data_IF_592785330835
#
_entry.id   IF_592785330835
#
_cell.length_a   1.000
_cell.length_b   1.000
_cell.length_c   1.000
_cell.angle_alpha   90.00
_cell.angle_beta   90.00
_cell.angle_gamma   90.00
#
_symmetry.space_group_name_H-M   'P 1'
#
loop_
_entity.id
_entity.type
_entity.pdbx_description
1 polymer ?
#
# COMPACT_ATOMS: atom_id res chain seq x y z
N UNK A 1 15.88 10.81 -0.92
CA UNK A 1 14.51 11.26 -0.44
C UNK A 1 13.94 9.67 -0.90
N UNK A 2 12.70 9.72 -0.10
CA UNK A 2 11.82 8.57 -0.37
C UNK A 2 10.22 8.86 -0.58
N UNK A 3 9.89 8.69 -1.48
CA UNK A 3 7.96 8.68 -1.82
C UNK A 3 7.29 8.31 -1.24
N UNK A 4 6.39 8.77 -0.11
CA UNK A 4 5.80 8.26 0.84
C UNK A 4 4.16 8.16 -0.48
N UNK A 5 3.85 6.50 -0.33
CA UNK A 5 2.50 6.48 -0.63
C UNK A 5 1.54 5.94 0.44
N UNK A 6 0.09 6.19 0.23
CA UNK A 6 -0.99 6.20 1.28
C UNK A 6 -2.10 5.41 0.60
N UNK A 7 -2.60 4.63 1.31
CA UNK A 7 -3.77 3.88 0.45
C UNK A 7 -5.02 4.05 1.68
N UNK A 8 -6.54 4.25 0.58
CA UNK A 8 -7.52 4.53 1.38
C UNK A 8 -8.46 3.46 1.13
N UNK A 9 -8.91 2.89 1.45
CA UNK A 9 -10.13 1.75 1.41
C UNK A 9 -11.25 1.92 2.08
N UNK A 10 -12.20 2.34 1.07
CA UNK A 10 -13.41 2.63 0.77
C UNK A 10 -14.38 1.33 0.90
N UNK A 11 -15.65 2.12 1.16
CA UNK A 11 -16.71 1.36 0.75
C UNK A 11 -17.70 1.02 -0.79
N UNK A 12 -17.85 2.01 -1.27
CA UNK A 12 -18.17 2.63 -2.32
C UNK A 12 -17.59 3.61 -3.04
N UNK A 13 -17.97 3.27 -4.68
CA UNK A 13 -16.93 4.13 -5.52
C UNK A 13 -17.57 4.95 -5.77
N UNK A 14 -18.68 5.03 -5.82
CA UNK A 14 -19.75 6.59 -5.91
C UNK A 14 -19.03 7.60 -4.67
N UNK A 15 -18.46 7.36 -3.29
CA UNK A 15 -17.71 8.11 -3.06
C UNK A 15 -16.82 8.56 -2.93
N UNK A 16 -15.85 8.48 -4.20
CA UNK A 16 -14.61 8.81 -4.67
C UNK A 16 -15.31 9.44 -6.35
N UNK A 17 -15.71 8.54 -6.84
CA UNK A 17 -16.19 9.26 -8.30
C UNK A 17 -17.56 9.11 -8.51
N UNK A 18 -18.46 10.09 -8.84
CA UNK A 18 -19.31 9.98 -9.92
C UNK A 18 -19.71 10.13 -11.14
N UNK A 19 -20.72 9.68 -11.59
CA UNK A 19 -20.86 10.56 -13.28
C UNK A 19 -22.45 10.96 -12.94
N UNK A 20 -22.29 12.10 -14.38
CA UNK A 20 -23.58 12.33 -14.53
C UNK A 20 -24.03 12.26 -16.08
N UNK A 21 -24.89 13.42 -16.71
CA UNK A 21 -24.78 13.45 -18.18
C UNK A 21 -23.61 14.76 -18.61
N UNK A 22 -23.23 15.30 -17.76
CA UNK A 22 -21.97 15.93 -18.06
C UNK A 22 -20.28 15.98 -17.93
N UNK A 23 -20.39 14.33 -17.57
CA UNK A 23 -19.25 13.21 -17.43
C UNK A 23 -18.84 13.02 -15.98
N UNK A 24 -17.77 12.95 -15.37
CA UNK A 24 -17.00 12.23 -14.31
C UNK A 24 -17.29 13.69 -13.60
N UNK A 25 -17.34 13.39 -11.81
CA UNK A 25 -17.59 14.33 -10.71
C UNK A 25 -16.46 13.68 -10.04
N UNK A 26 -15.93 14.39 -9.25
CA UNK A 26 -15.21 13.78 -7.76
C UNK A 26 -16.58 13.41 -6.54
N UNK A 27 -16.73 12.49 -5.83
CA UNK A 27 -17.52 11.91 -5.10
C UNK A 27 -16.90 12.63 -3.64
N UNK A 28 -17.92 13.00 -2.47
CA UNK A 28 -17.84 13.02 -1.04
C UNK A 28 -16.04 12.69 -0.78
N UNK A 29 -15.69 11.66 -0.77
CA UNK A 29 -14.06 11.79 -0.55
C UNK A 29 -13.35 12.39 -0.99
N UNK A 30 -13.82 12.52 -2.22
CA UNK A 30 -12.40 13.08 -2.88
C UNK A 30 -12.42 14.28 -3.11
N UNK A 31 -14.20 15.15 -2.53
CA UNK A 31 -13.94 16.23 -2.12
C UNK A 31 -13.62 16.80 -1.08
N UNK A 32 -13.88 16.06 0.46
CA UNK A 32 -13.01 16.45 1.54
C UNK A 32 -11.94 16.27 0.98
N UNK A 33 -11.30 15.23 0.83
CA UNK A 33 -9.98 14.67 0.92
C UNK A 33 -9.19 16.17 0.04
N UNK A 34 -9.57 17.04 -1.30
CA UNK A 34 -8.84 18.00 -2.08
C UNK A 34 -8.94 19.13 -1.26
N UNK A 35 -10.36 19.28 -0.37
CA UNK A 35 -10.59 20.33 1.01
C UNK A 35 -9.54 20.30 1.74
N UNK A 36 -9.08 19.19 2.49
CA UNK A 36 -8.31 18.89 3.31
C UNK A 36 -6.61 19.22 3.40
N UNK A 37 -6.83 18.70 1.65
CA UNK A 37 -5.43 18.62 1.17
C UNK A 37 -4.83 20.23 0.88
N UNK A 38 -5.57 20.90 0.51
CA UNK A 38 -5.65 22.22 0.31
C UNK A 38 -5.43 23.33 1.69
N UNK A 39 -6.22 22.81 2.84
CA UNK A 39 -6.15 23.74 4.03
C UNK A 39 -4.90 23.02 4.83
N UNK A 40 -3.95 21.86 4.69
CA UNK A 40 -3.32 21.41 4.89
C UNK A 40 -1.93 22.47 3.97
N UNK A 41 -1.95 21.98 3.19
CA UNK A 41 -1.02 23.03 2.10
C UNK A 41 -0.59 24.15 2.19
N UNK A 42 -1.76 24.86 2.86
CA UNK A 42 -1.51 26.36 3.00
C UNK A 42 -1.16 26.51 4.57
N UNK A 43 -1.49 26.26 5.33
CA UNK A 43 -0.99 25.68 6.60
C UNK A 43 0.94 25.67 6.81
N UNK A 44 1.25 24.30 6.17
CA UNK A 44 2.64 24.41 5.57
C UNK A 44 3.38 25.17 4.86
N UNK A 45 2.79 25.82 3.77
CA UNK A 45 3.55 27.15 2.96
C UNK A 45 3.81 28.15 3.61
N UNK A 46 4.86 28.34 3.66
CA UNK A 46 5.51 29.70 4.21
C UNK A 46 5.94 30.75 2.89
N UNK A 47 6.36 31.99 3.43
CA UNK A 47 6.52 33.24 1.85
C UNK A 47 8.02 33.06 1.96
N UNK A 48 8.75 32.07 2.47
CA UNK A 48 9.94 31.98 1.78
C UNK A 48 10.41 31.21 0.80
N UNK A 49 10.90 31.67 -0.29
CA UNK A 49 11.20 31.10 -1.62
C UNK A 49 12.62 29.72 -1.04
N UNK A 50 11.84 29.07 -0.73
CA UNK A 50 12.81 27.93 -0.68
C UNK A 50 12.33 26.99 -2.01
N UNK A 51 13.20 26.16 -2.07
CA UNK A 51 12.91 24.38 -2.62
C UNK A 51 11.82 23.85 -2.75
N UNK A 52 11.72 23.50 -1.28
CA UNK A 52 10.74 22.97 -0.76
C UNK A 52 8.89 23.78 -0.92
N UNK A 53 9.18 24.80 -0.91
CA UNK A 53 8.14 25.91 -0.98
C UNK A 53 7.34 26.00 -2.51
N UNK A 54 8.48 26.27 -3.08
CA UNK A 54 8.26 26.32 -4.67
C UNK A 54 7.71 24.98 -5.36
N UNK A 55 8.41 23.95 -4.56
CA UNK A 55 7.47 22.44 -4.65
C UNK A 55 6.16 22.16 -4.55
N UNK A 56 5.67 22.88 -3.49
CA UNK A 56 4.67 22.97 -2.54
C UNK A 56 3.86 24.05 -3.35
N UNK A 57 3.93 24.75 -3.89
CA UNK A 57 3.07 25.83 -5.14
C UNK A 57 2.69 25.46 -6.15
N UNK A 58 3.80 24.26 -6.56
CA UNK A 58 3.73 23.39 -8.14
C UNK A 58 2.49 22.64 -7.68
N UNK A 59 1.99 21.70 -6.81
CA UNK A 59 0.96 21.06 -6.59
C UNK A 59 -0.10 21.35 -6.62
N UNK A 60 -0.71 20.04 -7.75
CA UNK A 60 -2.00 20.38 -8.24
C UNK A 60 -2.88 19.23 -7.47
N UNK A 61 -3.70 19.55 -6.39
CA UNK A 61 -4.62 18.58 -5.67
C UNK A 61 -5.24 17.83 -6.09
N UNK A 62 -5.72 17.72 -7.52
CA UNK A 62 -6.70 16.73 -7.86
C UNK A 62 -5.60 15.55 -8.40
N UNK A 63 -4.46 15.94 -8.93
CA UNK A 63 -3.34 14.84 -9.80
C UNK A 63 -2.41 14.38 -8.58
N UNK A 64 -2.44 14.62 -7.33
CA UNK A 64 -2.20 13.99 -5.75
C UNK A 64 -3.13 12.90 -5.62
N UNK A 65 -3.71 12.08 -6.57
CA UNK A 65 -4.64 11.41 -5.74
C UNK A 65 -5.18 10.14 -7.43
N UNK A 66 -5.28 9.07 -7.15
CA UNK A 66 -6.08 8.46 -7.86
C UNK A 66 -7.06 7.35 -7.78
N UNK A 67 -7.60 6.62 -8.10
CA UNK A 67 -8.99 5.56 -8.01
C UNK A 67 -8.65 4.30 -8.06
N UNK A 68 -8.32 3.14 -7.79
CA UNK A 68 -8.16 1.78 -8.27
C UNK A 68 -9.64 1.09 -8.01
N UNK A 69 -10.32 0.82 -8.85
CA UNK A 69 -11.63 -0.03 -9.07
C UNK A 69 -11.86 -0.57 -9.80
N UNK A 70 -13.01 -1.03 -10.00
CA UNK A 70 -13.40 -1.85 -11.05
C UNK A 70 -14.03 -1.34 -12.11
N UNK A 71 -14.04 -1.30 -13.56
CA UNK A 71 -14.46 -0.81 -14.65
C UNK A 71 -15.67 -1.47 -15.22
N UNK A 72 -16.72 -1.09 -15.40
CA UNK A 72 -17.44 -1.60 -16.46
C UNK A 72 -17.02 -1.43 -18.04
N UNK A 73 -16.80 -2.22 -18.59
CA UNK A 73 -16.60 -2.50 -19.94
C UNK A 73 -17.38 -2.26 -20.90
N UNK A 74 -18.19 -1.47 -21.20
CA UNK A 74 -18.93 -0.95 -21.80
C UNK A 74 -19.24 0.38 -21.42
N UNK A 75 -19.05 0.88 -20.09
CA UNK A 75 -19.76 2.65 -20.05
C UNK A 75 -17.92 3.41 -19.50
N UNK A 76 -16.91 2.15 -19.41
CA UNK A 76 -15.61 2.50 -18.80
C UNK A 76 -15.86 3.50 -17.55
N UNK A 77 -16.84 3.81 -16.65
CA UNK A 77 -17.08 3.96 -15.66
C UNK A 77 -16.45 3.09 -14.69
N UNK A 78 -15.70 3.36 -13.49
CA UNK A 78 -15.84 3.32 -12.18
C UNK A 78 -17.09 2.40 -11.38
N UNK A 79 -16.92 1.45 -11.41
CA UNK A 79 -18.06 0.54 -10.64
C UNK A 79 -17.89 0.13 -9.18
N UNK A 80 -18.81 -0.38 -8.62
CA UNK A 80 -18.73 -1.79 -7.27
C UNK A 80 -18.15 -2.85 -7.88
N UNK A 81 -17.41 -3.56 -6.99
CA UNK A 81 -16.87 -4.76 -7.60
C UNK A 81 -18.29 -5.97 -7.64
N UNK A 82 -19.16 -6.38 -8.12
CA UNK A 82 -20.24 -7.49 -8.11
C UNK A 82 -20.03 -8.11 -7.23
N UNK A 83 -21.05 -8.64 -5.83
CA UNK A 83 -20.88 -9.66 -5.18
C UNK A 83 -21.53 -11.21 -5.95
N UNK A 84 -20.50 -11.85 -6.33
CA UNK A 84 -20.99 -13.10 -6.55
C UNK A 84 -20.67 -13.74 -8.15
N UNK A 85 -20.27 -12.81 -8.77
CA UNK A 85 -19.29 -13.14 -10.33
C UNK A 85 -17.91 -12.92 -10.03
N UNK A 86 -17.14 -13.86 -10.23
CA UNK A 86 -15.55 -14.02 -10.67
C UNK A 86 -15.49 -12.97 -11.84
N UNK A 87 -15.34 -11.77 -11.67
CA UNK A 87 -14.80 -10.84 -12.60
C UNK A 87 -13.56 -11.14 -13.11
N UNK A 88 -13.42 -11.69 -13.86
CA UNK A 88 -12.15 -12.42 -14.25
C UNK A 88 -11.11 -10.99 -15.38
N UNK A 89 -11.37 -10.07 -15.48
CA UNK A 89 -10.45 -9.38 -16.67
C UNK A 89 -11.53 -7.85 -16.88
N UNK A 90 -10.33 -7.05 -16.08
CA UNK A 90 -10.18 -5.52 -15.96
C UNK A 90 -10.03 -5.30 -17.53
N UNK A 91 -10.69 -4.50 -18.12
CA UNK A 91 -9.94 -3.72 -19.44
C UNK A 91 -9.77 -2.07 -18.74
N UNK A 92 -8.54 -1.59 -17.93
CA UNK A 92 -8.56 -0.31 -18.48
C UNK A 92 -7.09 -0.14 -18.03
N UNK A 93 -6.59 0.91 -18.92
CA UNK A 93 -5.23 0.97 -19.20
C UNK A 93 -4.43 1.94 -18.52
N UNK A 94 -4.83 2.93 -18.26
CA UNK A 94 -4.36 4.05 -18.17
C UNK A 94 -4.12 4.32 -16.56
N UNK A 95 -5.17 4.51 -15.02
CA UNK A 95 -4.78 4.06 -13.69
C UNK A 95 -4.24 3.26 -13.53
N UNK A 96 -5.16 1.85 -13.93
CA UNK A 96 -4.26 0.41 -13.84
C UNK A 96 -2.96 0.56 -13.97
N UNK A 97 -1.74 0.85 -15.48
CA UNK A 97 -1.10 0.54 -15.59
C UNK A 97 -0.17 1.50 -14.60
N UNK A 98 -0.53 2.64 -14.62
CA UNK A 98 0.38 3.48 -13.35
C UNK A 98 0.10 3.08 -11.83
N UNK A 99 -0.62 2.39 -11.37
CA UNK A 99 -0.62 1.85 -9.97
C UNK A 99 -0.02 0.36 -10.21
N UNK A 100 -0.30 -0.32 -11.08
CA UNK A 100 0.01 -2.06 -11.28
C UNK A 100 1.27 -2.48 -11.81
N UNK A 101 1.64 -1.82 -13.17
CA UNK A 101 2.54 -1.99 -14.13
C UNK A 101 3.71 -1.34 -13.97
N UNK A 102 3.60 -0.23 -13.45
CA UNK A 102 4.40 0.87 -13.77
C UNK A 102 4.78 1.50 -12.07
N UNK A 103 5.43 0.40 -10.99
CA UNK A 103 5.50 1.01 -9.82
C UNK A 103 6.92 1.54 -9.42
N UNK A 104 7.64 1.57 -10.65
CA UNK A 104 8.69 2.57 -10.67
C UNK A 104 8.31 4.16 -10.84
N UNK A 105 7.73 4.16 -12.04
CA UNK A 105 6.98 5.67 -12.40
C UNK A 105 6.24 5.93 -11.23
N UNK A 106 5.41 5.64 -10.04
CA UNK A 106 4.89 5.62 -8.77
C UNK A 106 5.67 6.30 -7.86
N UNK A 107 6.70 5.17 -7.53
CA UNK A 107 8.12 5.98 -6.80
C UNK A 107 8.73 6.92 -7.13
N UNK A 108 9.16 7.56 -8.70
CA UNK A 108 8.73 8.80 -8.87
C UNK A 108 8.87 10.12 -8.35
N UNK A 109 9.14 11.11 -7.89
CA UNK A 109 8.74 12.32 -7.44
C UNK A 109 8.23 13.20 -8.48
N UNK A 110 8.68 12.92 -10.04
CA UNK A 110 7.61 13.57 -11.32
C UNK A 110 6.32 12.97 -11.35
N UNK A 111 5.74 11.86 -10.65
CA UNK A 111 4.80 11.28 -10.71
C UNK A 111 3.90 12.10 -9.21
N UNK A 112 2.57 12.98 -9.50
CA UNK A 112 2.48 13.52 -8.54
C UNK A 112 1.69 11.96 -7.99
N UNK A 113 0.97 11.49 -8.51
CA UNK A 113 0.54 10.36 -7.48
C UNK A 113 0.80 9.88 -6.25
N UNK A 114 0.16 9.98 -4.67
CA UNK A 114 0.76 9.21 -3.60
C UNK A 114 -0.19 9.27 -3.01
N UNK A 115 -1.73 9.54 -3.25
CA UNK A 115 -3.11 8.66 -2.64
C UNK A 115 -3.88 7.81 -3.56
N UNK A 116 -3.79 6.76 -2.91
CA UNK A 116 -4.57 5.43 -3.71
C UNK A 116 -5.67 5.64 -2.70
N UNK A 117 -7.11 5.77 -3.58
CA UNK A 117 -8.23 5.00 -3.25
C UNK A 117 -8.62 3.83 -3.72
N UNK A 118 -9.08 2.87 -3.27
CA UNK A 118 -9.68 1.26 -3.53
C UNK A 118 -10.88 0.90 -2.65
N UNK A 119 -11.59 -0.06 -2.98
CA UNK A 119 -12.16 -0.49 -2.53
C UNK A 119 -12.06 -1.69 -1.91
N UNK A 120 -11.05 -2.52 -2.36
CA UNK A 120 -10.91 -3.82 -1.65
C UNK A 120 -9.36 -3.69 -2.02
N UNK A 121 -8.91 -4.65 -0.88
CA UNK A 121 -7.26 -4.48 -1.01
C UNK A 121 -7.18 -5.38 -2.49
N UNK A 122 -5.85 -4.20 -3.21
CA UNK A 122 -5.57 -4.57 -4.52
C UNK A 122 -4.80 -5.57 -4.84
N UNK A 123 -4.99 -6.34 -6.24
CA UNK A 123 -4.94 -7.50 -6.62
C UNK A 123 -3.85 -8.15 -5.90
N UNK A 124 -3.75 -9.71 -5.67
CA UNK A 124 -2.89 -10.61 -5.65
C UNK A 124 -1.51 -9.86 -6.71
N UNK A 125 -0.65 -10.06 -5.68
CA UNK A 125 1.06 -9.80 -6.87
C UNK A 125 1.43 -8.20 -6.49
N UNK A 126 0.47 -7.37 -6.08
CA UNK A 126 0.57 -5.71 -6.31
C UNK A 126 1.79 -5.63 -5.17
N UNK A 127 3.04 -5.18 -5.09
CA UNK A 127 3.80 -5.32 -3.78
C UNK A 127 3.99 -3.66 -4.28
N UNK A 128 4.49 -2.73 -4.02
CA UNK A 128 4.95 -1.51 -3.48
C UNK A 128 5.22 -1.39 -1.82
N UNK A 129 6.52 -1.06 -2.27
CA UNK A 129 7.30 -1.29 -1.05
C UNK A 129 7.17 0.38 -0.16
N UNK A 130 7.37 1.26 -1.06
CA UNK A 130 6.71 2.75 -0.20
C UNK A 130 5.79 3.31 0.42
N UNK A 131 4.59 1.75 0.97
CA UNK A 131 3.27 2.50 1.49
C UNK A 131 3.21 2.32 2.65
N UNK A 132 3.09 3.89 3.81
CA UNK A 132 3.58 3.85 4.85
C UNK A 132 2.67 4.61 5.88
N UNK A 133 1.18 5.20 4.71
CA UNK A 133 0.04 4.71 5.67
C UNK A 133 -1.28 3.77 4.71
N UNK A 134 -2.07 3.88 5.68
CA UNK A 134 -3.38 2.50 5.46
C UNK A 134 -4.70 3.77 5.94
N UNK A 135 -5.49 4.02 5.50
CA UNK A 135 -6.27 5.00 5.97
C UNK A 135 -7.50 3.88 5.53
N UNK A 136 -8.42 2.95 6.51
CA UNK A 136 -9.30 2.21 6.37
C UNK A 136 -10.96 2.91 6.54
N UNK A 137 -11.51 3.36 5.79
CA UNK A 137 -12.86 4.15 5.51
C UNK A 137 -14.05 3.52 5.81
N UNK A 138 -13.67 2.07 5.26
CA UNK A 138 -14.79 0.60 5.34
C UNK A 138 -14.89 0.02 6.62
N UNK A 139 -16.07 -0.35 6.41
CA UNK A 139 -16.77 -1.13 7.11
C UNK A 139 -16.13 -2.71 6.76
N UNK A 140 -15.45 -3.30 7.92
CA UNK A 140 -15.15 -4.87 7.16
C UNK A 140 -14.66 -5.74 8.31
N UNK A 141 -15.51 -6.96 8.41
CA UNK A 141 -15.69 -7.64 9.82
C UNK A 141 -14.63 -9.24 9.46
N UNK A 142 -14.26 -9.14 7.61
CA UNK A 142 -13.32 -10.18 7.14
C UNK A 142 -11.82 -9.90 7.60
N UNK A 143 -11.39 -10.71 8.83
CA UNK A 143 -10.19 -10.87 9.07
C UNK A 143 -8.85 -11.17 8.18
N UNK A 144 -9.40 -11.84 7.18
CA UNK A 144 -8.54 -12.07 6.19
C UNK A 144 -8.25 -10.75 4.76
N UNK A 145 -9.35 -10.11 4.61
CA UNK A 145 -9.25 -8.94 3.85
C UNK A 145 -8.49 -7.81 4.93
N UNK A 146 -8.56 -7.91 5.68
CA UNK A 146 -8.10 -6.94 6.74
C UNK A 146 -6.30 -6.93 6.81
N UNK A 147 -5.85 -8.58 6.94
CA UNK A 147 -4.72 -9.05 6.91
C UNK A 147 -4.16 -8.61 5.85
N UNK A 148 -4.60 -8.26 5.05
CA UNK A 148 -4.11 -8.52 3.54
C UNK A 148 -3.79 -6.81 3.50
N UNK A 149 -4.59 -6.01 3.28
CA UNK A 149 -4.83 -4.59 3.47
C UNK A 149 -3.40 -4.28 4.34
N UNK A 150 -3.34 -4.36 5.54
CA UNK A 150 -2.04 -4.05 6.14
C UNK A 150 -0.93 -5.00 5.86
N UNK A 151 -0.69 -5.96 5.28
CA UNK A 151 0.44 -6.53 4.71
C UNK A 151 0.76 -5.71 3.78
N UNK A 152 0.10 -5.03 2.80
CA UNK A 152 0.67 -4.32 1.73
C UNK A 152 1.92 -2.59 2.57
N UNK A 153 1.36 -2.54 3.23
CA UNK A 153 2.26 -1.47 4.29
C UNK A 153 3.53 -2.22 4.87
N UNK A 154 3.54 -3.14 4.98
CA UNK A 154 4.43 -4.24 5.90
C UNK A 154 5.95 -4.61 4.86
N UNK A 155 6.71 -3.31 4.12
CA UNK A 155 7.72 -3.77 3.45
C UNK A 155 8.63 -2.98 3.68
N UNK A 156 10.38 -3.35 3.57
CA UNK A 156 10.79 -2.10 3.78
C UNK A 156 10.89 -1.11 2.32
N UNK A 157 11.01 -0.10 2.56
CA UNK A 157 10.76 1.13 2.06
C UNK A 157 12.37 1.46 0.50
N UNK A 158 12.43 1.97 -0.16
CA UNK A 158 12.97 2.14 -1.65
C UNK A 158 13.44 3.82 -1.56
N UNK A 159 14.43 4.21 -1.91
CA UNK A 159 14.46 5.55 -2.10
C UNK A 159 14.43 5.81 -3.10
N UNK A 160 14.83 6.92 -3.96
CA UNK A 160 14.31 7.57 -5.57
C UNK A 160 15.84 6.47 -6.32
N UNK A 161 16.48 5.81 -5.52
CA UNK A 161 17.74 5.19 -6.46
C UNK A 161 17.49 3.73 -6.26
N UNK A 162 16.54 3.41 -5.82
CA UNK A 162 15.96 2.03 -5.75
C UNK A 162 16.32 1.07 -4.60
N UNK A 163 17.32 2.01 -3.94
CA UNK A 163 18.11 1.55 -2.49
C UNK A 163 17.34 1.14 -1.13
N UNK A 164 17.17 0.25 -0.75
CA UNK A 164 16.23 -0.78 0.27
C UNK A 164 16.94 0.34 1.66
N UNK A 165 15.84 0.78 2.35
CA UNK A 165 16.31 1.48 3.79
C UNK A 165 16.41 0.52 5.21
N UNK A 166 17.32 -0.70 5.09
CA UNK A 166 17.20 -1.43 5.62
C UNK A 166 18.16 -1.04 6.67
N UNK A 167 19.35 -0.34 7.02
CA UNK A 167 20.50 0.16 8.06
C UNK A 167 19.70 -0.21 9.04
N UNK A 168 20.51 -0.60 9.94
CA UNK A 168 19.99 -1.48 11.53
C UNK A 168 19.91 -0.20 12.47
N UNK A 169 20.68 1.02 12.10
CA UNK A 169 20.65 2.04 13.30
C UNK A 169 19.32 3.38 12.70
N UNK A 170 18.52 2.83 11.39
CA UNK A 170 17.69 3.83 11.12
C UNK A 170 16.51 3.24 10.41
N UNK A 171 16.41 1.96 10.14
CA UNK A 171 15.06 1.13 9.70
C UNK A 171 13.75 0.78 10.19
N UNK A 172 13.84 1.01 11.81
CA UNK A 172 12.52 1.24 12.54
C UNK A 172 12.32 2.76 12.31
N UNK A 173 13.09 3.42 12.12
CA UNK A 173 12.47 4.89 12.33
C UNK A 173 12.03 5.18 11.13
N UNK A 174 12.94 4.91 10.56
CA UNK A 174 11.89 4.74 8.67
C UNK A 174 10.86 4.14 7.91
N UNK A 175 10.84 2.95 8.49
CA UNK A 175 10.01 1.97 8.03
C UNK A 175 8.87 1.71 8.92
N UNK A 176 8.22 3.10 9.19
CA UNK A 176 6.88 2.95 10.31
C UNK A 176 5.60 2.94 9.38
N UNK A 177 4.68 2.04 9.80
CA UNK A 177 3.28 1.90 9.06
C UNK A 177 2.05 2.48 9.87
N UNK A 178 1.49 3.49 9.62
CA UNK A 178 0.87 4.51 10.56
C UNK A 178 -0.62 3.30 9.39
N UNK A 179 -1.51 3.40 10.65
CA UNK A 179 -2.72 2.90 10.01
C UNK A 179 -3.93 3.43 11.09
N UNK A 180 -5.23 4.15 9.98
CA UNK A 180 -5.71 5.22 10.07
C UNK A 180 -7.09 4.41 10.30
N UNK A 181 -8.49 3.96 11.49
CA UNK A 181 -9.47 3.30 11.07
C UNK A 181 -10.25 3.35 12.22
N UNK A 182 -11.19 2.64 12.08
CA UNK A 182 -12.45 2.91 13.42
C UNK A 182 -11.78 2.01 14.46
N UNK A 183 -12.90 2.10 15.62
CA UNK A 183 -12.10 0.59 17.13
C UNK A 183 -12.18 -0.40 16.54
N UNK A 184 -13.09 -1.01 16.11
CA UNK A 184 -12.93 -2.30 15.67
C UNK A 184 -12.16 -2.72 14.80
N UNK A 185 -11.52 -1.77 13.98
CA UNK A 185 -9.97 -2.14 13.32
C UNK A 185 -8.41 -1.90 14.08
N UNK A 186 -8.33 -1.07 14.97
CA UNK A 186 -7.66 -0.57 15.98
C UNK A 186 -7.38 -2.22 16.58
N UNK A 187 -8.09 -2.81 17.39
CA UNK A 187 -8.72 -4.28 18.13
C UNK A 187 -7.63 -5.00 17.10
N UNK A 188 -8.35 -5.17 15.80
CA UNK A 188 -7.71 -5.74 15.07
C UNK A 188 -5.88 -5.64 15.08
N UNK A 189 -5.76 -4.38 14.82
CA UNK A 189 -4.40 -4.08 14.42
C UNK A 189 -3.25 -4.41 15.74
N UNK A 190 -4.03 -4.62 16.61
CA UNK A 190 -3.62 -4.61 17.62
C UNK A 190 -3.54 -6.18 18.37
N UNK A 191 -4.09 -7.00 17.94
CA UNK A 191 -4.42 -8.33 17.78
C UNK A 191 -3.56 -8.89 16.27
N UNK A 192 -3.14 -8.36 15.53
CA UNK A 192 -2.12 -8.38 14.48
C UNK A 192 -0.88 -8.47 14.57
N UNK A 193 -0.51 -7.07 15.36
CA UNK A 193 0.77 -6.83 16.04
C UNK A 193 1.48 -8.18 16.97
N UNK A 194 0.20 -8.52 17.81
CA UNK A 194 0.37 -9.35 19.20
C UNK A 194 1.07 -10.90 17.84
N UNK A 195 0.29 -11.18 17.28
CA UNK A 195 0.83 -12.55 16.66
C UNK A 195 2.10 -12.45 16.26
N UNK A 196 2.02 -11.20 15.11
CA UNK A 196 3.49 -11.47 14.60
C UNK A 196 4.66 -10.98 15.41
N UNK A 197 4.31 -10.62 16.92
CA UNK A 197 5.50 -10.71 17.85
C UNK A 197 5.42 -11.93 18.38
N UNK A 198 4.46 -12.52 18.82
CA UNK A 198 4.51 -14.08 19.09
C UNK A 198 5.22 -15.38 18.30
N UNK A 199 4.77 -14.59 16.66
CA UNK A 199 5.57 -15.45 15.96
C UNK A 199 6.90 -15.02 15.78
N UNK A 200 7.41 -14.17 15.80
CA UNK A 200 9.12 -14.04 16.06
C UNK A 200 9.72 -14.17 17.04
N UNK A 201 9.22 -13.96 18.08
CA UNK A 201 9.35 -14.55 19.54
C UNK A 201 9.87 -16.10 19.61
N UNK A 202 9.32 -16.71 18.93
CA UNK A 202 9.18 -18.25 18.53
C UNK A 202 10.32 -18.80 17.64
N UNK A 203 10.93 -17.54 16.84
CA UNK A 203 11.76 -18.31 15.94
C UNK A 203 13.21 -17.92 16.90
N UNK A 204 14.04 -18.66 16.31
CA UNK A 204 15.24 -19.21 17.29
C UNK A 204 16.29 -17.82 16.40
N UNK A 205 16.66 -17.01 17.30
CA UNK A 205 17.37 -15.73 17.14
C UNK A 205 19.05 -15.83 16.32
N UNK A 206 19.15 -17.26 16.26
CA UNK A 206 20.62 -17.54 15.76
C UNK A 206 20.26 -18.88 14.75
N UNK A 207 21.04 -18.77 13.97
CA UNK A 207 20.62 -19.85 12.97
C UNK A 207 21.82 -20.90 13.38
N UNK A 208 21.62 -21.66 14.11
CA UNK A 208 22.27 -22.76 14.98
C UNK A 208 22.20 -24.25 14.16
N UNK A 209 23.11 -24.81 14.52
CA UNK A 209 23.16 -26.83 13.82
C UNK A 209 21.93 -27.42 14.13
N UNK A 210 20.99 -26.73 15.13
CA UNK A 210 19.97 -27.47 15.76
C UNK A 210 18.31 -26.82 14.44
N UNK A 211 18.80 -25.32 13.84
CA UNK A 211 17.54 -24.90 13.42
C UNK A 211 17.87 -25.53 11.80
N UNK A 212 19.33 -25.83 11.50
CA UNK A 212 19.67 -26.37 10.19
C UNK A 212 19.36 -27.89 10.12
N UNK A 213 19.27 -28.52 10.90
CA UNK A 213 18.98 -29.77 11.41
C UNK A 213 17.69 -30.11 10.82
N UNK A 214 17.35 -32.25 9.98
CA UNK A 214 16.64 -32.07 9.29
C UNK A 214 15.22 -30.62 7.98
N UNK A 215 15.96 -29.80 7.82
CA UNK A 215 15.29 -29.03 6.77
C UNK A 215 16.28 -29.92 5.41
N UNK A 216 14.84 -29.45 4.12
CA UNK A 216 15.13 -30.05 3.15
C UNK A 216 15.61 -28.89 2.40
N UNK A 217 17.06 -29.57 1.35
CA UNK A 217 17.65 -28.05 0.87
C UNK A 217 17.41 -28.41 -0.90
N UNK A 218 16.81 -27.85 -1.39
CA UNK A 218 16.50 -28.35 -2.99
C UNK A 218 17.76 -27.49 -3.67
N UNK A 219 18.52 -28.70 -4.19
CA UNK A 219 20.17 -28.52 -5.17
C UNK A 219 19.20 -29.06 -6.46
N UNK A 220 20.09 -28.89 -7.20
CA UNK A 220 20.35 -28.81 -8.66
C UNK A 220 20.21 -30.79 -9.19
N UNK A 221 20.81 -31.43 -8.07
CA UNK A 221 20.65 -32.65 -7.71
C UNK A 221 19.54 -33.54 -7.66
N UNK A 222 18.38 -32.34 -6.95
CA UNK A 222 17.44 -32.95 -5.87
C UNK A 222 17.62 -32.55 -4.83
N UNK A 223 16.28 -33.24 -3.63
CA UNK A 223 16.37 -32.81 -2.80
C UNK A 223 17.05 -33.31 -1.64
N UNK A 224 17.78 -32.48 -0.62
CA UNK A 224 18.67 -33.09 0.03
C UNK A 224 18.77 -32.61 1.51
N UNK A 225 17.69 -33.78 2.37
CA UNK A 225 17.58 -33.46 3.68
C UNK A 225 19.39 -33.19 4.21
N UNK A 226 18.93 -32.40 5.49
CA UNK A 226 20.31 -31.51 6.30
C UNK A 226 20.17 -32.13 7.54
N UNK A 227 21.88 -33.33 7.24
CA UNK A 227 21.99 -33.67 8.57
C UNK A 227 22.68 -32.90 9.59
N UNK A 228 23.17 -33.84 10.57
CA UNK A 228 23.70 -33.08 12.10
C UNK A 228 25.40 -32.19 11.34
N UNK A 229 25.78 -33.57 10.50
CA UNK A 229 27.36 -33.21 10.21
C UNK A 229 27.26 -32.08 8.69
N UNK A 230 26.16 -31.92 7.76
CA UNK A 230 25.48 -30.87 6.51
C UNK A 230 25.48 -29.46 7.23
N UNK A 231 24.53 -29.56 8.24
CA UNK A 231 24.32 -28.20 9.30
C UNK A 231 25.77 -27.54 9.94
N UNK A 232 26.79 -28.46 10.15
CA UNK A 232 28.20 -27.60 10.82
C UNK A 232 28.76 -26.76 9.59
N UNK A 233 28.68 -27.62 8.69
CA UNK A 233 29.60 -26.50 7.56
C UNK A 233 28.69 -25.07 6.65
#
# INVERSE_FOLDING_TARGET
DIKVLSLFFIDEVAKYRQYDETGELPGEYAQIFEEEYNAHLNEVMTLEDTPYNRYLRGIQVRQTHNGYFAIDKKTKRLVDPETGKKSTETDDVDAYDLILNDKERLLSFDEPVRFIFSHSALREGWDNPNVFVICALKHSDNTISRRQEVGRGMRLSVNQLGERMDNPSTVHQINELTVVASESYKDFVTALQRDITDSLSARPKVADEAFFTSKVLKTAAGDVQVTQQLAKQ
#
